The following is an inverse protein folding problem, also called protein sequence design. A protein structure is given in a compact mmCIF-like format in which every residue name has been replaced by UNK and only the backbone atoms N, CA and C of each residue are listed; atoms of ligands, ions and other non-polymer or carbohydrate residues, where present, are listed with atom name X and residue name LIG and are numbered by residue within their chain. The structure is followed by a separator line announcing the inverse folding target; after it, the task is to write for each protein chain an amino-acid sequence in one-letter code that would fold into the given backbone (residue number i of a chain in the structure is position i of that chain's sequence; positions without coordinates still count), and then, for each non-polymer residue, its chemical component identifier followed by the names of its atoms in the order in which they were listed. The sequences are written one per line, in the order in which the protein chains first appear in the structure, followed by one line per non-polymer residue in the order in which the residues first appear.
data_IF_913450106106
#
_entry.id   IF_913450106106
#
_cell.length_a   1.000
_cell.length_b   1.000
_cell.length_c   1.000
_cell.angle_alpha   90.00
_cell.angle_beta   90.00
_cell.angle_gamma   90.00
#
_symmetry.space_group_name_H-M   'P 1'
#
loop_
_entity.id
_entity.type
_entity.pdbx_description
1 polymer ?
#
# COMPACT_ATOMS: atom_id res chain seq x y z
N UNK A 1 -6.71 18.74 -4.42
CA UNK A 1 -6.56 18.41 -3.72
C UNK A 1 -6.53 17.21 -3.33
N UNK A 2 -5.09 16.67 -2.66
CA UNK A 2 -5.28 15.43 -2.61
C UNK A 2 -5.93 15.17 -0.61
N UNK A 3 -6.17 14.03 -0.93
CA UNK A 3 -7.66 13.30 0.29
C UNK A 3 -6.39 13.16 1.38
N UNK A 4 -6.37 13.62 2.63
CA UNK A 4 -5.80 14.01 3.85
C UNK A 4 -5.23 12.04 4.25
N UNK A 5 -4.25 11.87 4.40
CA UNK A 5 -3.93 10.03 4.00
C UNK A 5 -4.55 9.45 4.84
N UNK A 6 -4.77 10.06 6.53
CA UNK A 6 -5.94 9.72 7.51
C UNK A 6 -7.08 9.23 7.10
N UNK A 7 -7.69 10.01 6.01
CA UNK A 7 -9.44 9.59 5.36
C UNK A 7 -9.02 8.24 5.18
N UNK A 8 -7.67 8.44 3.78
CA UNK A 8 -7.51 6.95 2.88
C UNK A 8 -7.09 5.81 3.80
N UNK A 9 -6.40 5.58 4.74
CA UNK A 9 -6.40 4.37 5.52
C UNK A 9 -7.17 4.22 6.29
N UNK A 10 -8.32 4.95 6.70
CA UNK A 10 -9.53 4.37 7.28
C UNK A 10 -10.64 4.10 6.62
N UNK A 11 -11.05 4.58 5.23
CA UNK A 11 -11.85 3.82 4.34
C UNK A 11 -10.76 2.39 4.12
N UNK A 12 -9.78 2.06 3.61
CA UNK A 12 -8.95 0.83 3.43
C UNK A 12 -9.16 0.11 4.44
N UNK A 13 -9.18 0.45 5.65
CA UNK A 13 -9.08 -0.48 7.13
C UNK A 13 -11.03 -0.73 7.38
N UNK A 14 -11.85 -0.25 7.18
CA UNK A 14 -13.16 -0.11 7.34
C UNK A 14 -13.68 -1.39 6.28
N UNK A 15 -13.13 -1.12 4.64
CA UNK A 15 -13.72 -1.94 3.95
C UNK A 15 -13.19 -3.44 4.49
N UNK A 16 -12.28 -3.35 4.80
CA UNK A 16 -11.29 -4.58 5.22
C UNK A 16 -12.32 -5.64 6.33
N UNK A 17 -12.48 -4.82 7.24
CA UNK A 17 -13.40 -5.38 8.38
C UNK A 17 -14.62 -5.74 7.68
N UNK A 18 -15.42 -4.79 7.06
CA UNK A 18 -16.84 -4.89 6.72
C UNK A 18 -16.86 -6.01 5.92
N UNK A 19 -16.18 -6.69 5.06
CA UNK A 19 -15.86 -7.71 4.33
C UNK A 19 -15.58 -8.60 5.60
N UNK A 20 -14.59 -9.00 6.37
CA UNK A 20 -14.19 -9.78 7.04
C UNK A 20 -15.75 -10.20 7.67
N UNK A 21 -16.66 -9.23 8.81
CA UNK A 21 -17.59 -9.37 8.90
C UNK A 21 -18.45 -10.22 8.32
N UNK A 22 -18.73 -9.57 7.05
CA UNK A 22 -20.09 -10.06 6.08
C UNK A 22 -19.49 -11.34 5.95
N UNK A 23 -18.18 -12.08 5.54
CA UNK A 23 -18.19 -13.55 5.18
C UNK A 23 -18.20 -14.28 6.42
N UNK A 24 -17.63 -13.84 7.95
CA UNK A 24 -18.02 -14.52 9.13
C UNK A 24 -19.64 -14.60 9.43
N UNK A 25 -20.35 -13.08 8.98
CA UNK A 25 -21.48 -13.57 9.20
C UNK A 25 -22.38 -14.45 8.33
N UNK A 26 -21.65 -14.99 6.99
CA UNK A 26 -22.17 -15.51 6.10
C UNK A 26 -22.20 -16.63 6.31
N UNK A 27 -20.93 -17.81 7.10
CA UNK A 27 -20.40 -18.52 7.48
C UNK A 27 -21.61 -19.51 8.40
N UNK A 28 -21.72 -17.98 9.63
CA UNK A 28 -22.48 -18.32 10.57
C UNK A 28 -24.48 -18.72 10.38
N UNK A 29 -24.78 -17.82 9.29
CA UNK A 29 -26.21 -17.99 9.02
C UNK A 29 -26.15 -19.47 7.55
N UNK A 30 -25.59 -19.84 7.32
CA UNK A 30 -24.94 -20.75 6.95
C UNK A 30 -25.33 -22.21 7.57
N UNK A 31 -24.38 -22.17 8.33
CA UNK A 31 -24.49 -23.29 9.73
C UNK A 31 -25.27 -23.39 10.65
N UNK A 32 -25.89 -22.27 10.68
CA UNK A 32 -27.73 -21.88 11.79
C UNK A 32 -28.52 -22.66 10.44
N UNK A 33 -28.29 -22.16 9.71
CA UNK A 33 -29.43 -23.08 8.20
C UNK A 33 -29.02 -24.30 8.56
N UNK A 34 -28.10 -25.10 8.14
CA UNK A 34 -27.86 -26.33 7.91
C UNK A 34 -27.88 -26.93 9.15
N UNK A 35 -27.93 -26.42 10.41
CA UNK A 35 -28.40 -27.04 11.72
C UNK A 35 -30.05 -27.08 11.91
N UNK A 36 -30.57 -25.95 11.00
CA UNK A 36 -32.02 -26.01 11.52
C UNK A 36 -32.47 -27.30 9.89
N UNK A 37 -32.01 -27.26 9.27
CA UNK A 37 -32.22 -28.19 8.33
C UNK A 37 -32.12 -29.87 9.13
N UNK A 38 -31.54 -30.39 9.72
CA UNK A 38 -31.33 -31.67 10.67
C UNK A 38 -32.28 -31.27 11.68
N UNK A 39 -32.18 -30.07 12.12
CA UNK A 39 -33.12 -30.34 13.24
C UNK A 39 -34.88 -30.58 12.73
N UNK A 40 -34.98 -29.97 11.40
CA UNK A 40 -36.76 -29.57 11.33
C UNK A 40 -37.01 -31.03 10.36
N UNK A 41 -36.90 -32.35 11.32
CA UNK A 41 -37.12 -33.56 11.15
C UNK A 41 -38.87 -33.66 11.83
N UNK A 42 -39.94 -34.01 10.95
CA UNK A 42 -41.28 -34.15 11.50
C UNK A 42 -41.42 -35.39 12.41
N UNK A 43 -42.38 -34.28 13.46
CA UNK A 43 -42.68 -35.09 14.46
C UNK A 43 -43.40 -35.58 14.63
N UNK A 44 -43.81 -37.13 14.46
CA UNK A 44 -44.85 -37.91 13.64
C UNK A 44 -46.30 -37.85 14.81
N UNK A 45 -47.25 -38.27 14.05
CA UNK A 45 -48.64 -37.79 14.44
C UNK A 45 -48.59 -38.09 16.14
N UNK A 46 -48.56 -39.65 16.50
CA UNK A 46 -48.26 -40.36 17.37
C UNK A 46 -47.09 -39.93 18.44
N UNK A 47 -47.32 -39.85 19.44
CA UNK A 47 -46.71 -39.72 20.86
C UNK A 47 -45.42 -40.49 20.97
N UNK A 48 -45.72 -41.88 20.80
CA UNK A 48 -44.50 -42.72 20.56
C UNK A 48 -43.04 -42.27 19.68
N UNK A 49 -43.76 -42.07 18.20
CA UNK A 49 -42.92 -41.68 17.48
C UNK A 49 -42.21 -40.25 17.47
N UNK A 50 -42.92 -39.24 18.19
CA UNK A 50 -41.87 -38.03 18.98
C UNK A 50 -41.40 -38.46 19.95
N UNK A 51 -41.29 -39.38 20.70
CA UNK A 51 -40.33 -39.63 21.65
C UNK A 51 -39.13 -40.37 21.07
N UNK A 52 -39.30 -41.16 20.07
CA UNK A 52 -38.23 -41.91 19.46
C UNK A 52 -37.49 -40.49 18.34
N UNK A 53 -37.69 -39.97 18.01
CA UNK A 53 -37.58 -38.65 16.90
C UNK A 53 -36.28 -37.72 18.32
N UNK A 54 -37.08 -37.54 19.22
CA UNK A 54 -36.26 -36.61 19.86
C UNK A 54 -35.11 -37.30 20.36
N UNK A 55 -34.83 -38.51 20.54
CA UNK A 55 -33.95 -39.30 21.63
C UNK A 55 -33.46 -39.84 20.65
N UNK A 56 -33.57 -40.16 19.11
CA UNK A 56 -32.33 -39.86 18.24
C UNK A 56 -31.75 -38.87 17.29
N UNK A 57 -32.51 -37.26 18.18
CA UNK A 57 -32.14 -36.24 18.02
C UNK A 57 -30.24 -35.72 18.94
N UNK A 58 -31.16 -35.90 20.42
CA UNK A 58 -30.21 -35.64 21.16
C UNK A 58 -28.55 -35.61 21.06
N UNK A 59 -28.34 -37.09 20.80
CA UNK A 59 -27.10 -37.42 20.46
C UNK A 59 -26.57 -36.95 18.80
N UNK A 60 -27.34 -36.19 18.30
CA UNK A 60 -26.94 -35.49 17.17
C UNK A 60 -26.59 -33.70 17.22
N UNK A 61 -27.53 -33.33 18.24
CA UNK A 61 -27.17 -31.76 18.46
C UNK A 61 -25.48 -31.43 18.87
N UNK A 62 -24.80 -32.10 20.00
CA UNK A 62 -23.59 -31.74 19.53
C UNK A 62 -22.44 -32.10 18.81
N UNK A 63 -22.59 -32.62 18.15
CA UNK A 63 -21.52 -32.89 17.34
C UNK A 63 -21.71 -31.79 16.05
N UNK A 64 -23.43 -31.45 15.86
CA UNK A 64 -23.94 -30.71 15.01
C UNK A 64 -23.33 -28.86 15.17
N UNK A 65 -23.32 -28.67 16.90
CA UNK A 65 -23.11 -27.53 17.50
C UNK A 65 -21.37 -27.64 17.23
N UNK A 66 -20.91 -28.30 17.65
CA UNK A 66 -19.09 -28.44 17.51
C UNK A 66 -18.81 -28.33 15.96
N UNK A 67 -19.42 -28.97 15.37
CA UNK A 67 -19.38 -28.60 13.71
C UNK A 67 -19.66 -27.22 12.93
N UNK A 68 -21.08 -26.53 13.32
CA UNK A 68 -21.04 -25.46 13.32
C UNK A 68 -19.96 -24.70 14.00
N UNK A 69 -19.29 -24.49 15.00
CA UNK A 69 -18.31 -23.89 15.82
C UNK A 69 -17.07 -23.96 15.08
N UNK A 70 -16.86 -24.66 14.77
CA UNK A 70 -15.64 -25.29 14.00
C UNK A 70 -15.55 -24.32 12.33
N UNK A 71 -17.01 -24.62 11.72
CA UNK A 71 -16.96 -24.32 10.57
C UNK A 71 -16.68 -23.04 10.52
N UNK A 72 -17.49 -22.26 11.22
CA UNK A 72 -17.59 -20.53 11.43
C UNK A 72 -16.13 -20.07 11.86
N UNK A 73 -15.53 -20.59 12.88
CA UNK A 73 -13.64 -20.29 12.78
C UNK A 73 -13.06 -20.27 11.94
N UNK A 74 -12.84 -21.41 11.16
CA UNK A 74 -11.89 -22.07 9.65
C UNK A 74 -12.54 -20.98 8.81
N UNK A 75 -13.58 -20.50 8.57
CA UNK A 75 -13.67 -19.82 6.97
C UNK A 75 -13.56 -18.52 7.63
N UNK A 76 -13.57 -18.21 9.00
CA UNK A 76 -13.37 -16.78 9.35
C UNK A 76 -11.53 -16.58 9.05
N UNK A 77 -11.16 -17.38 10.13
CA UNK A 77 -9.61 -17.79 10.09
C UNK A 77 -9.10 -17.83 8.79
N UNK A 78 -9.19 -18.25 7.60
CA UNK A 78 -8.96 -18.36 6.13
C UNK A 78 -9.89 -17.31 5.34
N UNK A 79 -10.83 -16.39 6.16
CA UNK A 79 -11.23 -15.40 5.31
C UNK A 79 -10.34 -13.71 5.67
N UNK A 80 -9.77 -13.97 7.64
CA UNK A 80 -8.51 -12.92 7.90
C UNK A 80 -7.20 -13.19 7.20
N UNK A 81 -6.31 -14.57 7.04
CA UNK A 81 -5.49 -15.17 6.24
C UNK A 81 -5.52 -14.31 5.15
N UNK A 82 -6.26 -14.62 3.73
CA UNK A 82 -6.90 -13.98 2.83
C UNK A 82 -6.42 -13.03 2.27
N UNK A 83 -7.55 -11.94 2.97
CA UNK A 83 -8.03 -10.34 3.05
C UNK A 83 -6.47 -10.03 3.84
N UNK A 84 -5.92 -10.44 4.55
CA UNK A 84 -4.61 -9.91 5.11
C UNK A 84 -3.54 -9.78 4.04
N UNK A 85 -3.36 -10.94 3.54
CA UNK A 85 -2.14 -11.06 2.45
C UNK A 85 -2.50 -10.09 1.60
N UNK A 86 -3.61 -9.83 0.95
CA UNK A 86 -4.25 -9.66 0.10
C UNK A 86 -4.06 -7.51 0.27
N UNK A 87 -4.07 -7.55 1.45
CA UNK A 87 -4.16 -5.92 2.11
C UNK A 87 -2.20 -5.63 2.00
N UNK A 88 -1.63 -6.73 2.73
CA UNK A 88 0.20 -6.63 2.51
C UNK A 88 0.28 -6.50 0.93
N UNK A 89 0.33 -7.08 0.20
CA UNK A 89 0.55 -6.81 -1.49
C UNK A 89 0.69 -5.47 -1.49
N UNK A 90 -0.58 -4.69 -1.16
CA UNK A 90 -0.94 -3.33 -1.65
C UNK A 90 -0.18 -1.88 -0.84
N UNK A 91 0.71 -3.15 0.02
CA UNK A 91 1.96 -2.24 1.21
C UNK A 91 3.24 -2.40 0.84
N UNK A 92 3.20 -4.01 0.79
CA UNK A 92 4.75 -4.43 0.38
C UNK A 92 5.48 -3.58 -1.12
N UNK A 93 4.65 -4.16 -2.40
CA UNK A 93 4.85 -3.71 -3.39
C UNK A 93 5.54 -2.91 -3.70
N UNK A 94 4.99 -1.53 -3.23
CA UNK A 94 5.07 0.21 -3.62
C UNK A 94 6.21 0.53 -2.62
N UNK A 95 6.13 -0.10 -1.75
CA UNK A 95 7.58 0.07 -0.33
C UNK A 95 9.06 -0.17 -0.97
N UNK A 96 8.64 -1.52 -1.70
CA UNK A 96 9.86 -1.89 -2.43
C UNK A 96 10.40 -0.99 -3.15
N UNK A 97 8.99 -0.43 -3.93
CA UNK A 97 9.76 0.14 -5.12
C UNK A 97 10.14 1.56 -4.82
N UNK A 98 9.60 2.11 -3.90
CA UNK A 98 10.23 3.44 -2.96
C UNK A 98 11.67 3.04 -2.63
N UNK A 99 12.01 2.19 -1.82
CA UNK A 99 13.34 1.51 -1.39
C UNK A 99 14.03 1.75 -2.49
N UNK A 100 13.57 1.13 -3.80
CA UNK A 100 14.87 0.66 -4.48
C UNK A 100 15.04 2.19 -5.17
N UNK A 101 13.69 3.14 -5.15
CA UNK A 101 14.36 4.68 -5.84
C UNK A 101 15.74 5.16 -4.90
N UNK A 102 14.87 5.70 -3.31
CA UNK A 102 16.05 5.89 -2.55
C UNK A 102 17.41 5.04 -3.07
N UNK A 103 17.20 3.90 -2.98
CA UNK A 103 18.39 3.78 -3.58
C UNK A 103 19.23 3.86 -4.63
N UNK A 104 18.96 4.31 -5.62
CA UNK A 104 19.24 4.68 -6.78
C UNK A 104 19.64 6.29 -6.65
N UNK A 105 19.03 7.07 -5.42
CA UNK A 105 19.55 8.73 -5.14
C UNK A 105 20.72 8.43 -4.59
N UNK A 106 21.02 7.40 -3.21
CA UNK A 106 21.87 7.24 -2.48
C UNK A 106 23.12 7.16 -3.45
N UNK A 107 23.02 6.11 -4.57
CA UNK A 107 24.22 6.13 -5.46
C UNK A 107 24.50 7.56 -6.19
N UNK A 108 23.87 8.27 -6.51
CA UNK A 108 24.03 9.66 -6.90
C UNK A 108 23.12 9.81 -8.68
N UNK A 109 22.40 8.29 -8.68
CA UNK A 109 21.28 8.33 -9.81
C UNK A 109 20.24 9.04 -9.26
N UNK A 110 19.61 9.82 -10.44
CA UNK A 110 18.54 10.61 -10.15
C UNK A 110 17.23 9.80 -10.88
N UNK A 111 16.91 8.94 -10.41
CA UNK A 111 15.37 8.07 -11.45
C UNK A 111 14.53 9.48 -11.87
N UNK A 112 13.43 8.52 -13.07
CA UNK A 112 12.23 9.03 -13.22
C UNK A 112 11.47 9.02 -12.00
N UNK A 113 10.26 9.84 -12.32
CA UNK A 113 9.38 9.84 -11.37
C UNK A 113 9.02 8.22 -11.00
N UNK A 114 8.18 8.17 -9.96
CA UNK A 114 7.57 7.23 -9.02
C UNK A 114 5.86 7.40 -9.17
N UNK A 115 5.31 6.04 -10.15
CA UNK A 115 3.88 6.39 -10.18
C UNK A 115 3.65 5.20 -9.40
N UNK A 116 2.81 4.87 -8.26
CA UNK A 116 2.04 3.84 -7.84
C UNK A 116 0.81 3.58 -8.08
N UNK A 117 0.28 2.48 -8.08
CA UNK A 117 -1.35 2.54 -8.73
C UNK A 117 -1.94 3.04 -7.79
N UNK A 118 -3.63 3.56 -8.29
CA UNK A 118 -4.27 4.27 -7.59
C UNK A 118 -4.85 3.60 -5.88
N UNK A 119 -4.66 2.22 -6.00
CA UNK A 119 -5.46 1.50 -5.14
C UNK A 119 -4.25 0.73 -3.93
N UNK A 120 -2.96 1.79 -4.36
CA UNK A 120 -1.82 1.38 -3.79
C UNK A 120 -1.30 2.06 -2.57
N UNK A 121 -1.47 1.54 -1.33
CA UNK A 121 -0.90 2.36 -0.34
C UNK A 121 0.60 3.63 -0.40
N UNK A 122 0.13 4.65 0.09
CA UNK A 122 2.01 5.01 -0.12
C UNK A 122 1.84 6.07 -1.01
N UNK A 123 1.10 6.43 -2.16
CA UNK A 123 0.85 7.46 -2.66
C UNK A 123 1.52 8.53 -2.43
N UNK A 124 0.95 9.43 -1.28
CA UNK A 124 1.53 10.69 -0.27
C UNK A 124 2.87 10.83 -0.64
N UNK A 125 3.92 9.29 0.04
CA UNK A 125 5.30 9.34 0.21
C UNK A 125 5.95 9.23 -1.15
N UNK A 126 5.35 8.46 -2.44
CA UNK A 126 5.63 8.33 -3.47
C UNK A 126 6.05 10.14 -4.04
N UNK A 127 4.76 10.91 -3.82
CA UNK A 127 4.68 12.23 -4.45
C UNK A 127 5.78 12.98 -3.95
N UNK A 128 5.94 12.92 -2.11
CA UNK A 128 7.08 13.50 -1.56
C UNK A 128 8.29 13.53 -2.35
N UNK A 129 8.42 11.89 -2.18
CA UNK A 129 10.28 11.25 -3.25
C UNK A 129 10.52 11.75 -4.36
N UNK A 130 9.17 12.15 -4.88
CA UNK A 130 9.09 12.72 -6.42
C UNK A 130 9.57 14.25 -6.26
N UNK A 131 8.90 14.82 -5.46
CA UNK A 131 9.22 16.33 -5.00
C UNK A 131 10.59 16.23 -4.71
N UNK A 132 11.40 15.74 -3.68
CA UNK A 132 12.73 15.53 -3.47
C UNK A 132 13.52 15.46 -4.53
N UNK A 133 13.51 14.06 -5.31
CA UNK A 133 14.45 14.00 -6.62
C UNK A 133 14.05 14.92 -7.41
N UNK A 134 13.27 15.52 -7.50
CA UNK A 134 13.37 16.96 -8.57
C UNK A 134 13.48 18.16 -7.87
N UNK A 135 13.78 18.65 -6.88
CA UNK A 135 14.49 19.30 -6.12
C UNK A 135 16.02 19.17 -6.13
N UNK A 136 16.51 18.22 -6.36
CA UNK A 136 17.78 17.56 -6.00
C UNK A 136 18.25 17.71 -7.61
N UNK A 137 17.40 17.21 -8.73
CA UNK A 137 17.80 17.66 -9.93
C UNK A 137 18.17 19.40 -10.00
N UNK A 138 17.26 19.78 -10.09
CA UNK A 138 17.39 21.27 -10.28
C UNK A 138 18.23 21.96 -9.68
N UNK A 139 18.80 21.77 -8.59
CA UNK A 139 20.02 22.40 -7.80
C UNK A 139 21.34 21.63 -8.37
N UNK A 140 21.86 20.43 -8.78
CA UNK A 140 22.63 19.83 -9.66
C UNK A 140 22.63 20.53 -11.02
N UNK A 141 21.60 20.62 -11.83
CA UNK A 141 21.52 21.34 -13.17
C UNK A 141 22.13 22.88 -12.71
N UNK A 142 21.85 23.79 -11.81
CA UNK A 142 22.42 24.99 -11.29
C UNK A 142 23.28 24.98 -11.11
N UNK A 143 23.97 23.96 -10.37
CA UNK A 143 25.39 24.01 -10.23
C UNK A 143 26.24 23.71 -11.54
N UNK A 144 25.77 22.84 -12.44
CA UNK A 144 26.57 22.00 -13.55
C UNK A 144 26.42 23.94 -14.54
N UNK A 145 25.18 24.53 -14.56
CA UNK A 145 25.03 25.39 -15.13
C UNK A 145 25.86 26.81 -14.84
N UNK A 146 26.47 26.30 -13.16
CA UNK A 146 27.50 27.56 -13.20
C UNK A 146 28.80 27.33 -13.46
N UNK A 147 29.30 25.72 -13.42
CA UNK A 147 30.83 25.69 -13.99
C UNK A 147 31.11 25.68 -15.01
N UNK A 148 30.19 25.34 -15.97
CA UNK A 148 29.73 25.52 -17.21
C UNK A 148 30.32 27.33 -17.27
N UNK A 149 29.97 27.83 -16.74
CA UNK A 149 29.75 29.35 -16.97
C UNK A 149 30.66 29.82 -16.50
N UNK A 150 31.80 29.05 -15.51
CA UNK A 150 33.17 29.22 -14.99
C UNK A 150 33.84 29.17 -16.17
N UNK A 151 34.14 27.67 -16.82
CA UNK A 151 34.68 27.11 -17.95
C UNK A 151 34.48 28.54 -18.96
N UNK A 152 33.36 28.63 -19.72
CA UNK A 152 33.31 29.53 -20.26
C UNK A 152 34.21 31.19 -20.32
N UNK A 153 33.80 31.44 -19.18
CA UNK A 153 34.58 32.96 -18.39
C UNK A 153 36.22 32.70 -18.28
N UNK A 154 36.61 31.62 -18.23
CA UNK A 154 38.36 31.17 -17.97
C UNK A 154 38.64 30.80 -19.71
N UNK A 155 38.09 30.36 -20.58
CA UNK A 155 38.52 30.42 -21.95
C UNK A 155 38.25 31.69 -22.32
N UNK A 156 37.56 32.33 -22.26
CA UNK A 156 37.58 33.70 -22.35
C UNK A 156 38.69 34.43 -21.83
N UNK A 157 39.33 34.36 -20.51
CA UNK A 157 40.08 35.23 -19.89
C UNK A 157 41.86 34.38 -20.75
N UNK A 158 41.93 32.82 -20.95
CA UNK A 158 43.36 32.65 -21.75
C UNK A 158 43.34 32.72 -22.83
N UNK A 159 42.16 33.11 -23.96
CA UNK A 159 42.62 33.35 -25.17
C UNK A 159 42.49 34.77 -25.72
N UNK A 160 42.17 35.63 -24.80
CA UNK A 160 42.17 37.07 -25.01
C UNK A 160 43.52 37.62 -24.68
N UNK A 161 43.79 38.38 -26.09
CA UNK A 161 44.69 39.06 -26.59
C UNK A 161 45.20 40.14 -26.50
N UNK A 162 43.79 41.02 -25.94
CA UNK A 162 43.26 42.42 -25.55
C UNK A 162 43.67 42.56 -23.63
N UNK A 163 44.56 43.09 -23.34
CA UNK A 163 44.24 43.63 -21.59
C UNK A 163 43.17 44.06 -21.20
N UNK A 164 42.33 44.73 -21.98
CA UNK A 164 41.09 45.00 -21.82
C UNK A 164 40.17 43.92 -21.82
N UNK A 165 40.10 43.38 -22.37
CA UNK A 165 39.62 41.71 -22.55
C UNK A 165 39.74 40.73 -21.69
N UNK A 166 40.73 40.79 -21.33
CA UNK A 166 41.17 39.81 -20.07
C UNK A 166 41.11 40.34 -18.73
N UNK A 167 40.95 41.50 -18.45
CA UNK A 167 40.50 42.28 -17.16
C UNK A 167 39.21 42.28 -16.82
N UNK A 168 38.04 42.48 -17.96
CA UNK A 168 36.73 42.10 -18.05
C UNK A 168 36.16 40.61 -17.37
N UNK A 169 37.44 39.96 -18.49
CA UNK A 169 36.75 38.37 -18.13
C UNK A 169 37.45 37.97 -16.80
N UNK A 170 38.50 38.61 -16.11
CA UNK A 170 38.88 38.51 -14.84
C UNK A 170 38.07 39.03 -13.64
N UNK A 171 37.32 40.12 -13.82
CA UNK A 171 36.30 40.49 -13.15
C UNK A 171 35.12 39.13 -13.19
N UNK A 172 34.97 39.28 -14.47
CA UNK A 172 33.52 38.25 -14.70
C UNK A 172 33.56 37.08 -13.79
N UNK A 173 34.86 36.08 -13.58
CA UNK A 173 35.18 34.91 -12.93
C UNK A 173 35.33 35.68 -11.31
N UNK A 174 35.98 36.53 -11.18
CA UNK A 174 35.38 37.18 -9.34
C UNK A 174 34.37 37.39 -9.10
N UNK A 175 32.98 37.60 -10.20
CA UNK A 175 31.79 37.69 -9.49
C UNK A 175 31.22 36.55 -9.93
N UNK A 176 31.79 35.07 -10.24
CA UNK A 176 31.20 34.20 -10.24
C UNK A 176 31.62 33.16 -9.29
N UNK A 177 32.75 33.29 -8.83
CA UNK A 177 33.41 32.64 -7.33
C UNK A 177 32.97 33.36 -6.35
N UNK A 178 32.87 34.58 -6.56
CA UNK A 178 32.10 35.32 -4.78
C UNK A 178 30.52 34.48 -4.87
#
# INVERSE_FOLDING_TARGET
MAPDPKTVARTHSVSFLVKAAFLSALAAALGLGALRWILDRPLGPEYGEAHHAIRSLLPLVGPAVVFCGVSVLLVGAVSLLILGVLASHKVAGPLFRLQRVAGFVERGILPGPIHLRATDQGTALAEALNVFVDRWKAVLRAETDRMERVEEAWDRWSHARDPKDREKALEELRRLAG
#
